data_IF_885745623437
#
_entry.id   IF_885745623437
#
_cell.length_a   1.000
_cell.length_b   1.000
_cell.length_c   1.000
_cell.angle_alpha   90.00
_cell.angle_beta   90.00
_cell.angle_gamma   90.00
#
_symmetry.space_group_name_H-M   'P 1'
#
loop_
_entity.id
_entity.type
_entity.pdbx_description
1 polymer ?
#
# COMPACT_ATOMS: atom_id res chain seq x y z
N UNK A 1 40.88 -9.96 -61.82
CA UNK A 1 40.44 -8.44 -62.17
C UNK A 1 39.01 -7.99 -62.00
N UNK A 2 38.60 -7.30 -61.11
CA UNK A 2 37.20 -6.58 -61.39
C UNK A 2 36.16 -7.53 -61.77
N UNK A 3 35.03 -8.28 -60.30
CA UNK A 3 33.69 -8.18 -60.40
C UNK A 3 33.43 -6.61 -60.04
N UNK A 4 31.97 -6.67 -60.61
CA UNK A 4 31.29 -5.89 -60.73
C UNK A 4 30.01 -6.13 -59.58
N UNK A 5 29.85 -4.74 -58.98
CA UNK A 5 28.74 -4.39 -57.75
C UNK A 5 27.23 -4.54 -58.44
N UNK A 6 26.18 -5.23 -58.35
CA UNK A 6 25.07 -4.53 -58.32
C UNK A 6 24.65 -4.76 -56.85
N UNK A 7 23.44 -3.71 -56.47
CA UNK A 7 22.77 -3.35 -55.48
C UNK A 7 21.46 -4.08 -55.54
N UNK A 8 20.54 -4.68 -54.74
CA UNK A 8 19.17 -4.43 -54.52
C UNK A 8 18.37 -5.27 -53.68
N UNK A 9 18.53 -4.62 -52.49
CA UNK A 9 16.98 -4.81 -51.79
C UNK A 9 17.30 -6.46 -51.20
N UNK A 10 17.37 -6.83 -49.54
CA UNK A 10 16.75 -6.86 -48.61
C UNK A 10 16.36 -6.50 -47.33
N UNK A 11 15.31 -6.07 -46.41
CA UNK A 11 15.54 -5.29 -45.08
C UNK A 11 15.67 -6.24 -44.11
N UNK A 12 16.50 -5.42 -43.21
CA UNK A 12 16.61 -6.04 -42.10
C UNK A 12 15.79 -5.64 -41.17
N UNK A 13 15.23 -6.86 -40.35
CA UNK A 13 14.55 -7.36 -39.29
C UNK A 13 15.34 -7.95 -38.49
N UNK A 14 16.12 -6.88 -37.58
CA UNK A 14 16.88 -7.26 -36.67
C UNK A 14 16.67 -6.36 -35.61
N UNK A 15 16.15 -6.67 -34.60
CA UNK A 15 16.43 -6.70 -33.31
C UNK A 15 16.74 -5.57 -32.12
N UNK A 16 15.41 -5.65 -31.59
CA UNK A 16 15.35 -4.67 -30.66
C UNK A 16 14.11 -5.66 -29.35
N UNK A 17 15.32 -7.14 -29.18
CA UNK A 17 14.94 -7.89 -28.12
C UNK A 17 16.21 -8.00 -26.86
N UNK A 18 15.65 -6.48 -26.14
CA UNK A 18 16.79 -5.87 -25.43
C UNK A 18 15.47 -6.44 -24.02
N UNK A 19 15.95 -7.96 -23.01
CA UNK A 19 15.18 -8.19 -22.02
C UNK A 19 15.85 -7.84 -21.39
N UNK A 20 14.72 -6.58 -20.38
CA UNK A 20 15.31 -5.81 -19.36
C UNK A 20 15.75 -7.32 -18.04
N UNK A 21 16.87 -7.69 -18.26
CA UNK A 21 17.33 -8.38 -16.76
C UNK A 21 16.86 -7.67 -15.83
N UNK A 22 16.26 -8.34 -14.67
CA UNK A 22 16.15 -8.01 -13.48
C UNK A 22 16.87 -7.58 -12.76
N UNK A 23 17.40 -6.15 -12.66
CA UNK A 23 18.17 -5.93 -11.69
C UNK A 23 17.31 -4.84 -11.05
N UNK A 24 16.01 -5.78 -10.02
CA UNK A 24 15.19 -4.97 -8.95
C UNK A 24 16.52 -4.25 -7.98
N UNK A 25 16.75 -2.86 -8.53
CA UNK A 25 17.36 -2.12 -7.44
C UNK A 25 16.30 -1.65 -5.89
N UNK A 26 16.31 -2.21 -4.80
CA UNK A 26 16.03 -1.83 -3.80
C UNK A 26 15.51 -0.17 -3.88
N UNK A 27 13.90 0.20 -3.97
CA UNK A 27 13.88 1.15 -3.48
C UNK A 27 14.01 1.11 -2.17
N UNK A 28 14.49 2.95 -1.90
CA UNK A 28 14.87 3.05 -0.22
C UNK A 28 13.95 2.06 0.54
N UNK A 29 14.01 1.76 1.65
CA UNK A 29 12.89 1.29 2.41
C UNK A 29 12.70 2.52 3.22
N UNK A 30 11.46 2.33 3.69
CA UNK A 30 10.66 3.37 4.38
C UNK A 30 10.98 3.92 5.67
N UNK A 31 11.67 3.17 5.98
CA UNK A 31 12.60 3.63 7.34
C UNK A 31 13.43 5.24 7.45
N UNK A 32 13.96 6.00 6.55
CA UNK A 32 14.25 7.16 6.59
C UNK A 32 13.32 8.28 6.61
N UNK A 33 11.67 7.93 6.61
CA UNK A 33 11.25 8.79 6.40
C UNK A 33 10.19 9.30 7.36
N UNK A 34 10.25 8.07 8.10
CA UNK A 34 8.68 8.33 9.72
C UNK A 34 9.55 9.29 10.67
N UNK A 35 10.09 10.17 10.70
CA UNK A 35 10.45 11.18 12.25
C UNK A 35 9.64 12.29 11.99
N UNK A 36 8.42 12.79 10.98
CA UNK A 36 7.80 13.97 11.20
C UNK A 36 6.35 13.67 11.41
N UNK A 37 5.62 13.01 11.52
CA UNK A 37 4.32 12.91 11.74
C UNK A 37 3.14 12.51 12.75
N UNK A 38 3.81 12.47 13.73
CA UNK A 38 3.28 11.66 15.08
C UNK A 38 2.95 13.32 15.54
N UNK A 39 2.02 14.18 15.41
CA UNK A 39 1.32 15.28 15.85
C UNK A 39 0.21 15.67 15.23
N UNK A 40 -1.19 15.08 15.69
CA UNK A 40 -2.37 15.74 15.98
C UNK A 40 -3.63 14.50 15.85
N UNK A 41 -4.55 14.36 16.90
CA UNK A 41 -6.02 13.36 16.75
C UNK A 41 -6.23 14.17 18.08
N UNK A 42 -7.15 15.14 18.20
CA UNK A 42 -7.58 15.56 19.24
C UNK A 42 -9.17 15.25 19.49
N UNK A 43 -9.55 14.67 20.33
CA UNK A 43 -11.22 14.35 21.00
C UNK A 43 -11.62 14.13 22.09
N UNK A 44 -12.75 14.92 22.19
CA UNK A 44 -13.22 14.70 23.92
C UNK A 44 -13.17 13.65 24.49
N UNK A 45 -13.40 13.82 25.68
CA UNK A 45 -13.86 12.39 26.67
C UNK A 45 -14.74 12.68 27.14
N UNK A 46 -16.20 12.04 27.37
CA UNK A 46 -17.35 12.03 28.01
C UNK A 46 -17.07 11.39 29.03
N UNK A 47 -16.97 11.61 30.21
CA UNK A 47 -17.31 10.43 32.00
C UNK A 47 -18.78 10.17 31.88
N UNK A 48 -18.94 9.08 32.12
CA UNK A 48 -19.95 7.81 32.60
C UNK A 48 -19.12 6.80 33.32
N UNK A 49 -19.16 7.10 35.06
CA UNK A 49 -18.97 6.02 35.75
C UNK A 49 -20.21 5.37 36.10
N UNK A 50 -20.04 3.92 35.64
CA UNK A 50 -21.00 2.93 36.36
C UNK A 50 -20.15 1.79 36.85
N UNK A 51 -20.17 1.29 38.30
CA UNK A 51 -19.67 0.13 38.93
C UNK A 51 -20.08 -0.40 38.79
N UNK A 52 -19.41 -1.84 38.09
CA UNK A 52 -19.81 -2.97 37.89
C UNK A 52 -18.63 -4.23 38.29
N UNK A 53 -18.60 -5.37 39.13
CA UNK A 53 -17.85 -6.39 39.74
C UNK A 53 -17.16 -6.57 38.48
N UNK A 54 -15.48 -6.73 38.78
CA UNK A 54 -14.59 -7.00 37.99
C UNK A 54 -14.49 -8.49 38.09
N UNK A 55 -14.23 -9.18 37.54
CA UNK A 55 -14.09 -10.97 37.62
C UNK A 55 -12.40 -10.38 38.10
N UNK A 56 -11.90 -11.48 39.01
CA UNK A 56 -10.63 -11.63 39.16
C UNK A 56 -9.50 -11.83 38.36
N UNK A 57 -9.80 -12.42 37.02
CA UNK A 57 -9.32 -12.94 36.07
C UNK A 57 -8.47 -11.76 35.28
N UNK A 58 -9.12 -10.82 35.10
CA UNK A 58 -8.72 -9.46 34.28
C UNK A 58 -7.73 -8.78 35.34
N UNK A 59 -8.02 -8.76 36.56
CA UNK A 59 -6.68 -8.31 37.14
C UNK A 59 -5.60 -9.07 37.63
N UNK A 60 -5.71 -10.36 37.60
CA UNK A 60 -4.47 -11.12 37.77
C UNK A 60 -3.69 -11.38 36.12
N UNK A 61 -4.47 -10.96 34.74
CA UNK A 61 -3.81 -10.56 33.38
C UNK A 61 -2.99 -9.19 33.53
N UNK A 62 -3.50 -8.76 33.92
CA UNK A 62 -3.09 -7.60 33.74
C UNK A 62 -1.68 -6.82 34.66
N UNK A 63 -1.71 -7.76 36.19
CA UNK A 63 -1.05 -8.00 36.89
C UNK A 63 0.35 -8.91 36.46
N UNK A 64 0.17 -9.52 35.40
CA UNK A 64 1.64 -10.73 35.19
C UNK A 64 2.72 -9.34 34.10
N UNK A 65 3.49 -9.55 34.36
CA UNK A 65 4.91 -9.38 33.68
C UNK A 65 4.63 -9.33 32.39
N UNK A 66 5.28 -8.78 31.63
CA UNK A 66 5.63 -8.92 29.78
C UNK A 66 6.26 -10.53 29.73
N UNK A 67 6.59 -10.87 30.37
CA UNK A 67 7.17 -12.51 30.07
C UNK A 67 6.79 -13.38 31.03
N UNK A 68 5.64 -13.24 31.70
CA UNK A 68 4.51 -14.22 32.38
C UNK A 68 3.55 -14.15 31.43
N UNK A 69 2.82 -12.87 31.08
CA UNK A 69 1.37 -12.66 29.68
C UNK A 69 2.25 -13.28 28.49
N UNK A 70 3.79 -12.99 28.11
CA UNK A 70 4.34 -13.70 27.02
C UNK A 70 4.17 -15.11 26.93
N UNK A 71 4.94 -15.66 28.17
CA UNK A 71 4.62 -17.33 28.39
C UNK A 71 3.32 -17.66 28.43
N UNK A 72 2.21 -17.09 29.21
CA UNK A 72 1.10 -17.56 29.01
C UNK A 72 0.12 -17.71 27.88
N UNK A 73 0.67 -16.69 26.71
CA UNK A 73 0.26 -16.65 25.56
C UNK A 73 1.04 -17.31 24.60
N UNK A 74 2.11 -17.76 24.45
CA UNK A 74 2.28 -18.66 24.01
C UNK A 74 2.23 -20.62 23.84
N UNK A 75 2.21 -20.26 25.55
CA UNK A 75 1.59 -21.42 25.80
C UNK A 75 -0.02 -22.16 25.48
N UNK A 76 -0.87 -20.80 25.15
CA UNK A 76 -2.25 -20.77 24.56
C UNK A 76 -1.78 -20.97 22.83
N UNK A 77 -1.21 -20.56 22.50
CA UNK A 77 -0.92 -20.52 21.15
C UNK A 77 0.08 -22.02 20.76
N UNK A 78 0.70 -22.52 21.70
CA UNK A 78 0.88 -23.95 21.51
C UNK A 78 0.20 -24.86 21.37
N UNK A 79 -0.74 -24.48 22.22
CA UNK A 79 -2.67 -26.00 22.72
C UNK A 79 -3.33 -25.50 21.39
N UNK A 80 -2.94 -23.90 20.74
CA UNK A 80 -4.16 -24.21 19.26
C UNK A 80 -3.29 -24.74 18.24
N UNK A 81 -2.38 -24.99 18.10
CA UNK A 81 -1.30 -25.90 17.18
C UNK A 81 -1.42 -27.50 17.28
N UNK A 82 -2.05 -27.93 18.84
CA UNK A 82 -2.05 -29.11 19.29
C UNK A 82 -3.45 -29.84 19.19
N UNK A 83 -4.64 -29.42 18.42
CA UNK A 83 -5.91 -29.75 18.02
C UNK A 83 -5.67 -30.05 16.62
N UNK A 84 -5.06 -31.50 16.25
CA UNK A 84 -5.23 -31.98 15.19
C UNK A 84 -7.13 -32.37 14.56
N UNK A 85 -7.39 -32.31 15.22
CA UNK A 85 -9.24 -32.81 14.94
C UNK A 85 -9.56 -31.80 13.82
N UNK A 86 -9.22 -30.29 13.56
CA UNK A 86 -9.76 -29.55 12.69
C UNK A 86 -9.19 -29.61 10.74
N UNK A 87 -8.20 -30.49 11.19
CA UNK A 87 -7.39 -30.17 9.65
C UNK A 87 -6.94 -31.71 9.13
N UNK A 88 -7.92 -32.38 9.07
CA UNK A 88 -7.96 -33.46 7.83
C UNK A 88 -8.25 -32.86 6.77
N UNK A 89 -7.44 -32.36 5.68
CA UNK A 89 -7.63 -32.18 4.15
C UNK A 89 -7.88 -33.31 3.34
N UNK A 90 -9.14 -33.45 3.31
CA UNK A 90 -8.76 -34.72 1.94
C UNK A 90 -8.38 -34.56 1.01
N UNK A 91 -7.66 -35.32 1.15
CA UNK A 91 -6.39 -35.47 -0.37
C UNK A 91 -7.48 -36.49 -1.44
N UNK A 92 -7.27 -35.95 -2.88
CA UNK A 92 -7.76 -36.39 -3.91
C UNK A 92 -8.86 -36.18 -4.47
N UNK A 93 -9.27 -35.46 -5.21
CA UNK A 93 -11.07 -35.95 -5.97
C UNK A 93 -11.42 -34.66 -5.94
N UNK A 94 -11.68 -33.74 -7.40
CA UNK A 94 -12.50 -32.42 -8.09
C UNK A 94 -13.02 -31.60 -7.88
N UNK A 95 -12.88 -30.46 -8.40
CA UNK A 95 -13.26 -29.28 -7.85
C UNK A 95 -14.58 -29.03 -8.52
N UNK A 96 -15.59 -29.57 -7.68
CA UNK A 96 -17.35 -28.99 -7.78
C UNK A 96 -17.50 -29.18 -6.13
N UNK A 97 -17.68 -28.14 -5.49
CA UNK A 97 -18.07 -28.65 -3.91
C UNK A 97 -19.26 -27.00 -3.75
N UNK A 98 -19.59 -26.42 -4.44
CA UNK A 98 -20.17 -25.23 -3.59
C UNK A 98 -21.68 -25.27 -4.25
N UNK A 99 -22.32 -26.57 -3.71
CA UNK A 99 -23.71 -26.51 -4.01
C UNK A 99 -24.47 -27.76 -3.21
N UNK A 100 -25.01 -27.89 -2.08
CA UNK A 100 -25.83 -28.59 -1.36
C UNK A 100 -26.33 -27.80 0.32
N UNK A 101 -27.21 -27.68 0.02
CA UNK A 101 -27.82 -27.53 1.66
C UNK A 101 -28.50 -28.97 1.94
N UNK A 102 -28.76 -29.05 2.83
CA UNK A 102 -29.74 -29.40 3.96
C UNK A 102 -29.42 -30.36 5.16
N UNK A 103 -30.13 -29.74 6.20
CA UNK A 103 -30.16 -30.45 8.03
C UNK A 103 -29.56 -31.56 8.32
N UNK A 104 -29.18 -31.36 9.75
CA UNK A 104 -29.00 -32.08 10.85
C UNK A 104 -28.68 -31.23 12.11
N UNK A 105 -29.94 -31.43 12.99
CA UNK A 105 -30.04 -30.74 13.90
C UNK A 105 -29.49 -31.34 14.95
N UNK A 106 -28.35 -30.73 15.72
CA UNK A 106 -27.60 -31.12 17.32
C UNK A 106 -26.98 -30.00 17.38
N UNK A 107 -27.99 -29.83 18.44
CA UNK A 107 -27.25 -28.22 19.17
C UNK A 107 -26.42 -28.72 20.37
N UNK A 108 -25.27 -28.25 20.59
CA UNK A 108 -24.76 -28.78 22.40
C UNK A 108 -24.48 -27.32 22.31
N UNK A 109 -24.54 -26.83 23.87
CA UNK A 109 -24.57 -25.63 24.35
C UNK A 109 -23.53 -24.51 24.04
N UNK A 110 -23.61 -24.03 22.94
CA UNK A 110 -22.79 -22.70 22.51
C UNK A 110 -22.67 -21.26 23.11
N UNK A 111 -24.30 -21.19 23.76
CA UNK A 111 -23.92 -19.54 24.45
C UNK A 111 -23.18 -19.11 25.85
N UNK A 112 -22.82 -20.05 26.47
CA UNK A 112 -22.55 -19.67 27.66
C UNK A 112 -20.99 -19.39 27.36
N UNK A 113 -20.26 -20.20 26.40
CA UNK A 113 -18.95 -20.08 25.94
C UNK A 113 -18.70 -18.51 24.76
N UNK A 114 -19.50 -18.21 24.57
CA UNK A 114 -20.06 -16.77 23.90
C UNK A 114 -19.33 -15.94 24.72
N UNK A 115 -20.13 -15.77 25.77
CA UNK A 115 -20.22 -14.39 26.73
C UNK A 115 -18.96 -13.76 27.77
N UNK A 116 -18.56 -15.30 28.07
CA UNK A 116 -17.48 -15.08 28.80
C UNK A 116 -16.07 -15.21 28.17
N UNK A 117 -15.53 -15.72 26.58
CA UNK A 117 -14.61 -14.92 26.15
C UNK A 117 -14.30 -13.20 26.00
N UNK A 118 -14.98 -12.95 25.80
CA UNK A 118 -15.62 -11.41 25.17
C UNK A 118 -15.05 -10.15 26.22
N UNK A 119 -14.66 -10.39 27.50
CA UNK A 119 -14.50 -9.32 28.51
C UNK A 119 -13.14 -9.28 29.08
N UNK A 120 -12.10 -10.13 29.34
CA UNK A 120 -10.75 -10.36 29.61
C UNK A 120 -9.55 -10.36 28.75
N UNK A 121 -9.52 -10.89 27.30
CA UNK A 121 -8.76 -10.28 26.37
C UNK A 121 -9.01 -9.16 25.69
N UNK A 122 -10.04 -9.15 25.33
CA UNK A 122 -10.54 -7.50 25.05
C UNK A 122 -10.54 -6.59 25.97
N UNK A 123 -10.36 -6.25 27.19
CA UNK A 123 -10.21 -5.01 27.97
C UNK A 123 -8.86 -5.19 27.80
N UNK A 124 -7.65 -6.52 27.98
CA UNK A 124 -6.05 -6.46 27.90
C UNK A 124 -5.84 -5.59 26.45
N UNK A 125 -6.49 -5.84 25.25
CA UNK A 125 -5.94 -5.80 23.74
C UNK A 125 -6.69 -3.82 23.84
N UNK A 126 -7.80 -3.88 24.70
CA UNK A 126 -8.74 -2.75 24.59
C UNK A 126 -7.36 -1.76 25.51
N UNK A 127 -6.57 -1.96 26.26
CA UNK A 127 -6.08 -1.21 27.49
C UNK A 127 -4.82 -1.36 26.39
N UNK A 128 -3.96 -2.26 26.03
CA UNK A 128 -2.72 -1.78 25.03
C UNK A 128 -3.10 -0.97 24.05
N UNK A 129 -4.21 -0.75 23.23
CA UNK A 129 -4.36 0.26 22.59
C UNK A 129 -4.76 1.50 23.09
N UNK A 130 -5.38 1.65 24.45
CA UNK A 130 -5.65 2.73 24.87
C UNK A 130 -3.96 3.41 25.41
N UNK A 131 -2.96 2.50 25.57
CA UNK A 131 -1.88 3.42 26.14
C UNK A 131 -1.22 3.61 24.98
N UNK A 132 -1.64 4.20 23.83
CA UNK A 132 -1.18 4.86 22.73
C UNK A 132 -0.36 5.42 22.22
N UNK A 133 0.83 5.21 23.01
CA UNK A 133 2.17 5.66 22.61
C UNK A 133 3.62 4.75 23.04
N UNK A 134 3.01 3.53 22.64
CA UNK A 134 3.42 2.69 22.84
C UNK A 134 4.52 2.33 21.01
N UNK A 135 5.34 2.85 21.25
CA UNK A 135 5.70 2.56 19.47
C UNK A 135 6.59 1.35 19.12
N UNK A 136 6.40 0.51 19.52
CA UNK A 136 6.49 -0.94 19.30
C UNK A 136 6.18 -1.96 20.14
N UNK A 137 5.27 -3.22 19.77
CA UNK A 137 4.81 -3.70 20.56
C UNK A 137 5.35 -5.35 20.48
N UNK A 138 5.25 -5.56 21.97
CA UNK A 138 6.01 -7.33 21.92
C UNK A 138 5.37 -8.14 21.21
N UNK A 139 6.34 -9.19 20.58
CA UNK A 139 5.71 -10.63 19.65
C UNK A 139 4.68 -11.22 20.44
N UNK A 140 4.49 -11.44 21.40
CA UNK A 140 3.48 -11.91 22.18
C UNK A 140 2.33 -11.36 21.48
N UNK A 141 1.79 -10.13 21.76
CA UNK A 141 0.85 -8.81 21.53
C UNK A 141 0.32 -9.24 19.97
N UNK A 142 1.59 -8.87 19.35
CA UNK A 142 1.42 -8.61 18.02
C UNK A 142 0.73 -10.15 17.67
N UNK A 143 1.54 -11.41 17.74
CA UNK A 143 0.96 -12.62 17.91
C UNK A 143 -0.95 -12.81 17.94
N UNK A 144 -1.09 -12.61 19.10
CA UNK A 144 -2.60 -12.63 19.62
C UNK A 144 -3.21 -11.71 19.09
N UNK A 145 -2.93 -10.59 18.71
CA UNK A 145 -3.53 -10.31 17.66
C UNK A 145 -3.78 -10.27 16.25
N UNK A 146 -3.09 -10.72 15.77
CA UNK A 146 -3.08 -11.78 14.96
C UNK A 146 -3.91 -13.31 14.46
N UNK A 147 -3.60 -14.35 15.68
CA UNK A 147 -4.64 -15.07 16.00
C UNK A 147 -6.24 -14.68 16.38
N UNK A 148 -6.36 -13.70 17.08
CA UNK A 148 -7.89 -13.37 17.16
C UNK A 148 -8.43 -12.82 16.11
N UNK A 149 -7.30 -11.67 14.96
CA UNK A 149 -8.24 -11.24 13.68
C UNK A 149 -8.46 -11.97 12.75
N UNK A 150 -7.37 -13.27 13.05
CA UNK A 150 -7.81 -14.21 11.99
C UNK A 150 -9.12 -15.66 11.96
N UNK A 151 -9.75 -15.51 13.28
CA UNK A 151 -10.86 -16.23 14.11
C UNK A 151 -11.91 -15.66 13.84
N UNK A 152 -11.73 -14.04 14.28
CA UNK A 152 -13.16 -13.60 13.91
C UNK A 152 -13.10 -12.99 12.10
N UNK A 153 -11.83 -13.01 11.48
CA UNK A 153 -12.21 -13.00 10.40
C UNK A 153 -12.74 -14.51 9.27
N UNK A 154 -12.37 -15.64 9.66
CA UNK A 154 -12.50 -16.48 9.26
C UNK A 154 -13.89 -17.60 10.00
N UNK A 155 -14.86 -16.56 10.99
CA UNK A 155 -15.87 -17.09 11.48
C UNK A 155 -16.93 -16.96 10.60
N UNK A 156 -18.03 -18.17 11.06
CA UNK A 156 -19.44 -18.27 10.12
C UNK A 156 -19.84 -17.24 10.74
N UNK A 157 -20.04 -16.95 11.78
CA UNK A 157 -20.87 -15.86 13.00
C UNK A 157 -20.03 -14.24 12.58
N UNK A 158 -20.61 -13.13 12.69
CA UNK A 158 -20.69 -12.26 12.50
C UNK A 158 -19.61 -11.67 12.99
N UNK A 159 -18.63 -11.14 12.74
CA UNK A 159 -17.50 -10.88 13.61
C UNK A 159 -17.55 -9.38 14.52
N UNK A 160 -17.06 -9.48 15.50
CA UNK A 160 -17.34 -8.63 16.27
C UNK A 160 -16.26 -6.84 16.08
N UNK A 161 -16.93 -6.60 15.74
CA UNK A 161 -16.54 -5.00 15.05
C UNK A 161 -15.73 -4.44 15.73
N UNK A 162 -15.67 -4.07 17.38
CA UNK A 162 -14.77 -3.89 17.77
C UNK A 162 -13.37 -4.56 18.28
N UNK A 163 -13.74 -5.93 17.73
CA UNK A 163 -12.43 -6.49 18.35
C UNK A 163 -11.69 -6.10 17.28
N UNK A 164 -12.46 -6.62 15.75
CA UNK A 164 -11.45 -6.58 14.58
C UNK A 164 -11.18 -5.43 14.47
N UNK A 165 -11.55 -3.88 15.28
CA UNK A 165 -10.93 -2.65 14.98
C UNK A 165 -9.47 -2.20 15.88
N UNK A 166 -9.71 -3.15 16.78
CA UNK A 166 -8.63 -3.20 17.98
C UNK A 166 -7.41 -3.86 17.33
N UNK A 167 -7.32 -5.23 17.20
CA UNK A 167 -7.04 -6.19 16.37
C UNK A 167 -5.82 -5.33 14.89
N UNK A 168 -6.69 -4.60 14.16
CA UNK A 168 -6.07 -3.93 12.81
C UNK A 168 -5.18 -2.83 13.33
N UNK A 169 -5.74 -2.23 14.41
CA UNK A 169 -4.76 -0.98 14.90
C UNK A 169 -3.46 -1.15 15.44
N UNK A 170 -3.36 -2.59 16.23
CA UNK A 170 -2.22 -3.12 16.81
C UNK A 170 -1.43 -4.20 15.69
N UNK A 171 -2.14 -4.53 14.82
CA UNK A 171 -1.63 -4.95 13.44
C UNK A 171 -0.63 -3.97 12.78
N UNK A 172 -1.49 -2.73 12.61
CA UNK A 172 -1.09 -1.55 11.85
C UNK A 172 0.15 -1.20 12.43
N UNK A 173 0.47 -1.14 14.14
CA UNK A 173 1.62 -0.38 14.52
C UNK A 173 2.51 -1.77 14.54
N UNK A 174 2.44 -2.64 14.66
CA UNK A 174 3.15 -4.12 14.46
C UNK A 174 4.03 -3.87 13.03
N UNK A 175 3.09 -3.82 11.95
CA UNK A 175 3.80 -3.84 10.64
C UNK A 175 4.52 -2.54 9.97
N UNK A 176 4.02 -1.14 11.14
CA UNK A 176 5.00 -0.20 11.13
C UNK A 176 6.42 -0.75 11.30
N UNK A 177 6.16 -1.02 12.73
CA UNK A 177 7.51 -1.23 13.59
C UNK A 177 8.49 -2.36 12.78
N UNK A 178 7.51 -3.54 11.80
CA UNK A 178 8.73 -4.62 11.33
C UNK A 178 9.23 -3.87 9.88
N UNK A 179 8.31 -2.75 9.20
CA UNK A 179 9.18 -2.28 7.92
C UNK A 179 10.75 -1.03 8.67
N UNK A 180 10.19 -0.95 10.04
CA UNK A 180 11.29 -0.24 10.44
C UNK A 180 12.89 -1.14 11.31
N UNK A 181 12.21 -1.95 11.59
CA UNK A 181 13.19 -3.18 11.86
C UNK A 181 13.37 -4.81 10.91
N UNK A 182 12.43 -4.24 10.40
CA UNK A 182 13.33 -5.21 9.25
C UNK A 182 12.43 -7.24 9.43
N UNK A 183 11.40 -6.96 10.09
CA UNK A 183 11.13 -8.34 10.47
C UNK A 183 9.74 -8.41 11.14
N UNK A 184 8.43 -8.28 10.72
CA UNK A 184 7.22 -8.82 11.39
C UNK A 184 7.21 -10.44 12.21
N UNK A 185 6.35 -10.79 13.11
CA UNK A 185 6.54 -11.76 14.27
C UNK A 185 6.31 -12.79 12.74
N UNK A 186 6.48 -14.05 12.57
CA UNK A 186 6.07 -14.99 11.69
C UNK A 186 4.54 -15.63 11.54
N UNK A 187 3.62 -16.01 12.94
CA UNK A 187 2.55 -15.54 12.87
C UNK A 187 1.88 -14.58 12.47
N UNK A 188 2.02 -13.68 12.30
CA UNK A 188 1.27 -12.14 11.84
C UNK A 188 1.49 -12.12 10.73
N UNK A 189 2.88 -12.47 9.82
CA UNK A 189 3.18 -12.73 8.46
C UNK A 189 2.18 -13.76 8.00
N UNK A 190 2.25 -14.69 8.13
CA UNK A 190 1.77 -16.16 7.37
C UNK A 190 0.61 -16.11 7.66
N UNK A 191 -0.24 -15.83 8.84
CA UNK A 191 -1.55 -15.79 8.90
C UNK A 191 -2.24 -14.77 8.15
N UNK A 192 -2.59 -13.51 8.21
CA UNK A 192 -3.41 -12.27 8.55
C UNK A 192 -3.39 -12.11 7.40
N UNK A 193 -2.59 -12.06 6.42
CA UNK A 193 -2.52 -11.64 5.16
C UNK A 193 -4.15 -12.56 3.71
N UNK A 194 -3.66 -13.75 4.66
CA UNK A 194 -4.38 -14.70 3.74
C UNK A 194 -6.07 -14.95 4.27
N UNK A 195 -6.12 -14.64 5.61
CA UNK A 195 -7.57 -14.46 6.25
C UNK A 195 -8.25 -13.14 5.69
N UNK A 196 -7.44 -12.26 5.66
CA UNK A 196 -7.62 -11.04 5.50
C UNK A 196 -8.18 -11.13 3.94
N UNK A 197 -7.51 -11.18 3.24
CA UNK A 197 -8.08 -11.09 1.30
C UNK A 197 -9.11 -11.74 0.99
N UNK A 198 -9.04 -13.29 2.05
CA UNK A 198 -10.37 -14.05 1.74
C UNK A 198 -11.45 -13.52 2.50
N UNK A 199 -11.75 -12.62 3.65
CA UNK A 199 -12.32 -11.92 4.13
C UNK A 199 -12.70 -10.73 3.46
N UNK A 200 -12.19 -10.17 2.66
CA UNK A 200 -12.22 -8.95 1.98
C UNK A 200 -13.02 -9.66 0.67
N UNK A 201 -12.91 -10.41 -0.13
CA UNK A 201 -12.95 -10.97 -1.63
C UNK A 201 -14.46 -11.56 -1.08
N UNK A 202 -14.68 -12.16 -0.11
CA UNK A 202 -16.15 -12.16 0.47
C UNK A 202 -16.85 -10.84 0.87
N UNK A 203 -16.76 -9.90 1.45
CA UNK A 203 -17.04 -8.98 1.83
C UNK A 203 -17.42 -8.06 0.48
N UNK A 204 -16.60 -7.97 -0.42
CA UNK A 204 -16.54 -7.48 -1.30
C UNK A 204 -17.84 -7.67 -2.48
N UNK A 205 -17.79 -9.20 -2.45
CA UNK A 205 -18.94 -9.70 -3.35
C UNK A 205 -20.48 -9.73 -2.82
N UNK A 206 -20.71 -9.57 -1.70
CA UNK A 206 -21.90 -9.47 -0.83
C UNK A 206 -22.65 -8.45 -1.34
N UNK A 207 -24.11 -8.45 -1.34
CA UNK A 207 -24.75 -7.26 -1.33
C UNK A 207 -25.18 -6.31 -0.68
N UNK A 208 -25.20 -7.22 0.92
CA UNK A 208 -25.64 -7.03 2.45
C UNK A 208 -24.80 -6.04 2.89
N UNK A 209 -23.79 -4.96 2.24
CA UNK A 209 -23.02 -4.15 2.79
C UNK A 209 -23.50 -3.69 3.89
N UNK A 210 -24.30 -3.03 4.53
CA UNK A 210 -24.88 -1.74 4.94
C UNK A 210 -24.24 -2.02 7.05
N UNK A 211 -24.46 -3.33 7.27
CA UNK A 211 -23.82 -3.93 8.23
C UNK A 211 -22.12 -4.18 8.79
N UNK A 212 -21.53 -4.46 7.43
CA UNK A 212 -20.13 -4.99 7.65
C UNK A 212 -19.30 -3.46 7.29
N UNK A 213 -19.59 -2.36 7.25
CA UNK A 213 -18.63 -1.49 7.30
C UNK A 213 -17.67 -1.08 8.31
N UNK A 214 -18.38 -1.33 9.54
CA UNK A 214 -17.78 -1.30 10.85
C UNK A 214 -16.22 -2.40 10.84
N UNK A 215 -16.39 -3.34 10.26
CA UNK A 215 -15.29 -4.64 9.92
C UNK A 215 -14.21 -4.24 8.67
N UNK A 216 -15.28 -3.88 7.41
CA UNK A 216 -14.57 -3.53 5.95
C UNK A 216 -13.39 -2.49 6.32
N UNK A 217 -13.89 -1.51 6.77
CA UNK A 217 -12.51 -0.05 6.94
C UNK A 217 -11.13 -0.78 7.37
N UNK A 218 -11.36 -0.90 8.91
CA UNK A 218 -10.01 -1.22 9.40
C UNK A 218 -9.53 -2.73 8.59
N UNK A 219 -9.53 -3.46 8.31
CA UNK A 219 -9.17 -4.31 7.60
C UNK A 219 -8.64 -4.19 5.86
N UNK A 220 -9.29 -3.36 5.21
CA UNK A 220 -8.57 -2.41 3.98
C UNK A 220 -7.79 -1.58 4.56
N UNK A 221 -7.56 -0.90 5.71
CA UNK A 221 -6.42 -0.04 6.76
C UNK A 221 -5.13 -0.69 6.54
N UNK A 222 -5.22 -2.22 7.16
CA UNK A 222 -4.65 -2.89 7.74
C UNK A 222 -4.03 -3.94 6.15
N UNK A 223 -4.80 -3.80 5.47
CA UNK A 223 -4.20 -4.30 4.05
C UNK A 223 -3.26 -3.33 3.05
N UNK A 224 -3.93 -2.15 3.03
CA UNK A 224 -2.92 -0.85 2.84
C UNK A 224 -1.76 -1.13 3.16
N UNK A 225 -1.68 -1.23 4.69
CA UNK A 225 0.04 -1.50 5.01
C UNK A 225 0.39 -2.85 4.52
N UNK A 226 -0.03 -3.59 4.74
CA UNK A 226 0.84 -4.52 4.11
C UNK A 226 1.10 -4.75 2.80
N UNK A 227 0.70 -3.86 2.01
CA UNK A 227 0.71 -3.69 0.54
C UNK A 227 1.61 -3.00 0.36
N UNK A 228 2.04 -1.77 1.37
CA UNK A 228 3.21 -1.00 1.77
C UNK A 228 4.48 -1.34 1.61
N UNK A 229 4.69 -2.71 2.16
CA UNK A 229 5.69 -3.32 2.35
C UNK A 229 6.14 -4.52 1.39
N UNK A 230 5.32 -5.49 0.77
CA UNK A 230 5.28 -6.65 0.17
C UNK A 230 4.18 -6.97 -0.16
N UNK A 231 4.32 -6.27 -1.77
CA UNK A 231 2.96 -6.72 -2.53
C UNK A 231 3.18 -8.29 -3.56
N UNK A 232 4.23 -8.69 -3.73
CA UNK A 232 4.95 -9.80 -4.24
C UNK A 232 4.00 -10.95 -4.03
N UNK A 233 4.25 -11.21 -2.61
CA UNK A 233 3.90 -12.47 -2.13
C UNK A 233 2.44 -12.75 -2.68
N UNK A 234 1.88 -11.78 -2.58
CA UNK A 234 -0.09 -11.91 -2.08
C UNK A 234 -0.55 -11.35 -3.81
N UNK A 235 0.38 -11.17 -4.86
CA UNK A 235 -0.15 -10.79 -6.16
C UNK A 235 -1.95 -11.68 -6.50
N UNK A 236 -1.72 -12.58 -6.62
CA UNK A 236 -2.78 -13.50 -7.32
C UNK A 236 -4.23 -13.41 -6.45
N UNK A 237 -4.37 -13.11 -4.95
CA UNK A 237 -5.22 -12.69 -4.12
C UNK A 237 -5.29 -11.27 -4.01
N UNK A 238 -4.47 -10.76 -4.07
CA UNK A 238 -4.39 -9.00 -4.19
C UNK A 238 -5.37 -8.63 -5.23
N UNK A 239 -5.19 -9.06 -6.66
CA UNK A 239 -5.64 -8.88 -7.35
C UNK A 239 -7.18 -8.89 -7.59
N UNK A 240 -7.97 -10.30 -6.83
CA UNK A 240 -9.09 -9.78 -7.00
C UNK A 240 -10.04 -8.69 -5.75
N UNK A 241 -9.62 -8.24 -4.75
CA UNK A 241 -10.03 -7.63 -3.96
C UNK A 241 -9.49 -5.93 -4.43
N UNK A 242 -8.74 -5.90 -4.90
CA UNK A 242 -7.89 -4.77 -5.25
C UNK A 242 -8.66 -3.55 -6.09
N UNK A 243 -9.61 -3.41 -7.18
CA UNK A 243 -10.74 -3.34 -7.71
C UNK A 243 -11.43 -2.23 -6.33
N UNK A 244 -12.48 -3.28 -6.10
CA UNK A 244 -13.12 -2.44 -5.07
C UNK A 244 -12.82 -1.98 -3.87
N UNK A 245 -11.30 -2.39 -3.17
CA UNK A 245 -10.20 -1.24 -2.49
C UNK A 245 -10.26 0.02 -2.58
N UNK A 246 -9.90 0.25 -4.14
CA UNK A 246 -9.65 1.50 -4.97
C UNK A 246 -10.86 2.56 -5.29
N UNK A 247 -12.66 1.63 -5.46
CA UNK A 247 -13.18 2.05 -5.63
C UNK A 247 -13.37 2.97 -4.16
N UNK A 248 -13.29 1.82 -3.31
CA UNK A 248 -13.70 2.68 -1.65
C UNK A 248 -12.74 3.56 -1.26
N UNK A 249 -11.94 3.72 -1.68
CA UNK A 249 -10.62 4.47 -1.68
C UNK A 249 -10.48 5.78 -2.54
N UNK A 250 -11.67 5.74 -3.65
CA UNK A 250 -11.52 6.89 -4.37
C UNK A 250 -13.40 7.49 -3.81
N UNK A 251 -14.21 6.82 -3.19
CA UNK A 251 -14.75 7.39 -2.35
C UNK A 251 -14.96 8.02 -1.01
N UNK A 252 -13.56 7.99 -0.36
CA UNK A 252 -13.74 7.62 1.04
C UNK A 252 -12.25 8.43 1.17
N UNK A 253 -11.86 9.90 0.86
CA UNK A 253 -10.35 10.81 0.80
C UNK A 253 -9.54 10.49 2.16
N UNK A 254 -9.92 9.85 3.34
CA UNK A 254 -9.19 9.52 4.24
C UNK A 254 -8.48 7.83 4.20
N UNK A 255 -8.67 7.29 3.23
CA UNK A 255 -8.04 5.97 2.45
C UNK A 255 -6.95 6.26 1.89
N UNK A 256 -7.61 7.86 1.27
CA UNK A 256 -6.08 7.93 0.17
C UNK A 256 -4.58 8.02 0.69
N UNK A 257 -4.94 8.51 1.70
CA UNK A 257 -2.76 8.63 2.33
C UNK A 257 -2.36 7.45 2.80
N UNK A 258 -3.15 6.60 3.18
CA UNK A 258 -3.74 4.93 3.49
C UNK A 258 -2.89 4.09 2.34
N UNK A 259 -3.54 3.94 1.60
CA UNK A 259 -3.54 3.77 0.10
C UNK A 259 -2.22 3.95 -0.83
N UNK A 260 -1.75 5.01 -0.94
CA UNK A 260 -0.65 5.81 -1.41
C UNK A 260 0.84 4.92 -1.36
N UNK A 261 0.90 4.34 -0.54
CA UNK A 261 2.44 3.52 -0.52
C UNK A 261 2.03 2.52 -1.05
N UNK A 262 1.23 1.54 -0.99
CA UNK A 262 0.54 0.98 -1.47
C UNK A 262 1.09 0.99 -3.20
N UNK A 263 0.52 1.79 -3.33
CA UNK A 263 0.14 2.28 -5.23
C UNK A 263 1.45 2.08 -5.51
N UNK A 264 2.37 3.17 -4.88
CA UNK A 264 3.99 2.99 -5.52
C UNK A 264 4.06 1.57 -6.06
N UNK A 265 4.15 0.37 -5.00
CA UNK A 265 4.20 -0.86 -5.71
C UNK A 265 3.20 -1.41 -6.49
N UNK A 266 2.13 -1.16 -6.42
CA UNK A 266 1.26 -1.97 -7.33
C UNK A 266 1.23 -1.39 -8.69
N UNK A 267 1.53 0.11 -9.13
CA UNK A 267 1.80 0.54 -10.54
C UNK A 267 2.80 0.12 -11.08
N UNK A 268 4.00 -0.20 -10.61
CA UNK A 268 5.42 -0.93 -10.92
C UNK A 268 4.90 -2.60 -11.47
N UNK A 269 3.55 -3.07 -11.17
CA UNK A 269 3.63 -4.57 -11.03
C UNK A 269 2.95 -4.10 -12.07
N UNK A 270 2.81 -5.00 -13.31
CA UNK A 270 2.53 -5.06 -14.61
C UNK A 270 1.00 -5.92 -14.79
N UNK A 271 0.85 -6.85 -14.11
CA UNK A 271 -0.38 -7.60 -13.79
C UNK A 271 -1.77 -6.82 -12.70
N UNK A 272 -1.26 -5.89 -11.75
CA UNK A 272 -2.12 -4.91 -10.56
C UNK A 272 -2.46 -3.37 -11.34
N UNK A 273 -1.23 -3.02 -12.21
CA UNK A 273 -1.01 -1.82 -12.66
C UNK A 273 -2.12 -1.41 -13.89
N UNK A 274 -2.59 -2.54 -14.07
CA UNK A 274 -4.04 -2.46 -15.24
C UNK A 274 -5.08 -2.62 -14.56
N UNK A 275 -5.28 -2.89 -13.38
CA UNK A 275 -6.70 -2.68 -12.60
C UNK A 275 -6.45 -1.13 -12.06
N UNK A 276 -5.37 -0.65 -11.25
CA UNK A 276 -4.97 1.20 -11.01
C UNK A 276 -5.66 1.53 -11.94
N UNK A 277 -5.20 2.03 -13.46
CA UNK A 277 -5.01 2.31 -14.30
C UNK A 277 -6.52 2.51 -14.93
N UNK A 278 -7.76 1.28 -14.83
CA UNK A 278 -9.00 1.41 -14.61
C UNK A 278 -9.79 2.46 -13.42
N UNK A 279 -9.40 2.48 -12.61
CA UNK A 279 -9.64 2.89 -11.57
C UNK A 279 -9.75 4.67 -11.35
N UNK A 280 -11.44 5.48 -10.50
CA UNK A 280 -11.53 6.22 -9.88
C UNK A 280 -10.38 6.57 -9.33
N UNK A 281 -9.75 6.08 -8.62
CA UNK A 281 -8.51 6.68 -7.79
C UNK A 281 -7.83 7.28 -7.90
N UNK A 282 -7.66 7.37 -9.37
CA UNK A 282 -6.44 8.26 -10.14
C UNK A 282 -6.89 9.35 -9.87
N UNK A 283 -7.96 9.72 -10.53
CA UNK A 283 -8.39 11.28 -10.43
C UNK A 283 -8.60 12.13 -8.95
N UNK A 284 -8.54 11.11 -7.77
CA UNK A 284 -8.72 11.12 -6.67
C UNK A 284 -7.38 12.08 -6.21
N UNK A 285 -6.33 10.60 -6.74
CA UNK A 285 -5.07 11.22 -6.43
C UNK A 285 -4.52 12.44 -7.44
N UNK A 286 -4.64 12.75 -8.26
CA UNK A 286 -4.35 13.89 -9.12
C UNK A 286 -5.08 15.35 -8.56
N UNK A 287 -6.45 15.54 -7.35
CA UNK A 287 -6.54 16.15 -6.68
C UNK A 287 -5.64 16.27 -6.22
N UNK A 288 -5.75 14.96 -4.77
CA UNK A 288 -4.79 15.13 -3.84
C UNK A 288 -3.42 15.48 -4.27
N UNK A 289 -2.61 15.24 -5.46
CA UNK A 289 -1.45 15.80 -6.55
C UNK A 289 -1.33 17.46 -6.11
N UNK A 290 -2.59 17.90 -6.33
CA UNK A 290 -2.65 19.18 -6.42
C UNK A 290 -2.83 20.03 -5.19
N UNK A 291 -3.14 19.29 -3.72
CA UNK A 291 -3.36 20.01 -3.10
C UNK A 291 -1.58 20.06 -1.83
N UNK A 292 -0.99 21.64 -2.64
CA UNK A 292 -0.25 21.37 -2.07
C UNK A 292 0.46 21.79 -0.82
N UNK A 293 -0.60 22.00 -0.16
CA UNK A 293 -0.51 22.30 1.57
C UNK A 293 -0.04 20.60 2.34
N UNK A 294 -0.31 19.51 1.52
CA UNK A 294 -0.24 18.15 2.12
C UNK A 294 1.16 18.04 2.68
N UNK A 295 1.75 17.07 3.05
CA UNK A 295 3.21 16.97 3.57
C UNK A 295 4.27 16.24 2.18
N UNK A 296 5.37 16.81 2.20
CA UNK A 296 6.25 16.87 1.28
C UNK A 296 6.26 15.44 0.98
N UNK A 297 6.08 14.18 1.76
CA UNK A 297 6.72 12.81 1.77
C UNK A 297 5.53 12.64 0.93
N UNK A 298 3.89 12.51 1.04
CA UNK A 298 3.39 12.62 0.67
C UNK A 298 2.95 13.04 -0.81
N UNK A 299 3.23 14.43 -1.09
CA UNK A 299 3.24 14.46 -2.54
C UNK A 299 4.37 13.78 -3.22
N UNK A 300 5.33 13.59 -2.73
CA UNK A 300 6.67 12.94 -3.30
C UNK A 300 6.09 11.30 -4.16
N UNK A 301 5.22 10.25 -2.69
CA UNK A 301 4.71 9.24 -2.87
C UNK A 301 3.79 9.35 -4.17
N UNK A 302 2.90 10.29 -3.97
CA UNK A 302 1.84 10.72 -4.87
C UNK A 302 2.49 10.40 -6.44
N UNK A 303 3.53 11.54 -6.74
CA UNK A 303 4.00 11.69 -7.59
C UNK A 303 4.82 11.01 -8.38
N UNK A 304 5.48 9.67 -7.28
CA UNK A 304 5.75 8.77 -7.47
C UNK A 304 5.09 7.75 -8.30
N UNK A 305 3.85 7.18 -7.82
CA UNK A 305 2.61 6.59 -8.53
C UNK A 305 2.62 7.27 -9.72
N UNK A 306 2.57 8.59 -9.79
CA UNK A 306 2.24 8.89 -11.70
C UNK A 306 3.56 8.66 -12.65
N UNK A 307 4.63 9.03 -12.03
CA UNK A 307 6.07 8.24 -12.26
C UNK A 307 6.01 7.08 -12.96
N UNK A 308 5.74 6.20 -11.92
CA UNK A 308 5.86 4.86 -12.62
C UNK A 308 5.00 4.85 -13.87
N UNK A 309 3.36 4.79 -13.76
CA UNK A 309 2.60 4.88 -14.55
C UNK A 309 3.07 5.12 -16.42
N UNK A 310 3.60 6.97 -15.82
CA UNK A 310 5.08 7.84 -16.79
C UNK A 310 5.41 6.92 -17.52
N UNK A 311 6.43 6.37 -16.86
CA UNK A 311 7.98 5.63 -17.25
C UNK A 311 7.15 4.42 -18.01
N UNK A 312 6.41 3.61 -17.46
CA UNK A 312 5.27 2.31 -18.11
C UNK A 312 4.85 2.51 -19.28
N UNK A 313 4.30 3.92 -19.44
CA UNK A 313 3.23 4.14 -20.63
C UNK A 313 2.92 5.35 -20.29
N UNK A 314 3.41 6.60 -20.81
CA UNK A 314 2.91 8.00 -20.55
C UNK A 314 1.23 8.51 -21.06
N UNK A 315 0.74 7.46 -22.74
CA UNK A 315 -0.19 7.91 -23.56
C UNK A 315 -1.06 7.18 -22.02
N UNK A 316 -1.33 6.90 -21.16
CA UNK A 316 -2.06 6.26 -20.19
C UNK A 316 -2.62 6.92 -19.17
N UNK A 317 -1.71 8.52 -19.47
CA UNK A 317 -1.84 9.75 -18.56
C UNK A 317 -2.76 10.76 -19.47
N UNK A 318 -3.09 10.39 -20.53
CA UNK A 318 -3.95 11.35 -21.42
C UNK A 318 -5.07 12.50 -21.10
N UNK A 319 -6.03 11.16 -20.42
CA UNK A 319 -6.94 11.54 -19.54
C UNK A 319 -6.83 12.60 -18.93
N UNK A 320 -5.55 12.95 -17.79
CA UNK A 320 -4.90 13.92 -17.34
C UNK A 320 -4.23 14.98 -17.77
N UNK A 321 -4.82 16.09 -18.64
CA UNK A 321 -4.22 16.64 -19.71
C UNK A 321 -3.68 18.37 -18.69
N UNK A 322 -3.93 18.53 -17.90
CA UNK A 322 -3.48 19.43 -16.79
C UNK A 322 -2.34 19.32 -15.84
N UNK A 323 -2.13 17.46 -15.84
CA UNK A 323 -0.91 16.92 -14.48
C UNK A 323 0.46 17.33 -15.71
N UNK A 324 0.78 17.92 -16.97
CA UNK A 324 2.07 18.54 -17.62
C UNK A 324 1.99 19.67 -16.66
N UNK A 325 0.64 20.65 -16.95
CA UNK A 325 0.70 21.88 -16.69
C UNK A 325 0.74 22.23 -15.25
N UNK A 326 0.12 21.34 -14.79
CA UNK A 326 0.83 21.24 -13.11
C UNK A 326 2.65 21.16 -12.81
N UNK A 327 2.89 19.98 -13.14
CA UNK A 327 4.24 19.64 -13.33
C UNK A 327 5.04 20.43 -13.79
N UNK A 328 4.98 21.36 -15.07
CA UNK A 328 5.51 22.56 -15.47
C UNK A 328 5.55 24.03 -14.45
N UNK A 329 4.20 24.01 -13.88
CA UNK A 329 4.16 25.46 -12.94
C UNK A 329 4.88 25.01 -11.79
N UNK A 330 4.69 23.78 -10.98
CA UNK A 330 5.48 23.79 -9.78
C UNK A 330 6.94 23.45 -10.07
N UNK A 331 7.78 22.80 -10.74
CA UNK A 331 8.80 23.27 -11.19
C UNK A 331 9.33 24.68 -11.21
N UNK A 332 9.02 25.42 -12.41
CA UNK A 332 9.27 26.73 -12.22
C UNK A 332 9.32 27.80 -11.48
N UNK A 333 7.88 27.39 -10.37
CA UNK A 333 7.66 28.41 -9.33
C UNK A 333 8.89 28.65 -8.45
N UNK A 334 9.99 27.81 -8.62
CA UNK A 334 11.09 27.41 -7.72
C UNK A 334 10.13 27.45 -5.65
N UNK A 335 9.88 26.62 -5.39
CA UNK A 335 8.57 26.71 -4.09
C UNK A 335 10.01 26.01 -3.24
N UNK A 336 10.34 26.30 -2.06
CA UNK A 336 11.01 25.79 -1.03
C UNK A 336 10.70 24.50 -0.53
N UNK A 337 10.42 23.63 -1.68
CA UNK A 337 9.87 22.12 -1.27
C UNK A 337 11.30 21.50 -1.70
N UNK A 338 11.30 20.08 -1.20
CA UNK A 338 12.42 19.15 -0.74
C UNK A 338 12.70 18.70 -2.67
N UNK A 339 14.32 18.41 -2.50
CA UNK A 339 14.41 18.74 -4.26
C UNK A 339 14.30 17.23 -4.97
N UNK A 340 13.81 16.10 -3.78
CA UNK A 340 13.30 14.65 -4.09
C UNK A 340 11.84 14.84 -5.05
N UNK A 341 11.20 16.03 -4.07
CA UNK A 341 9.90 15.76 -4.57
C UNK A 341 9.96 16.56 -6.19
N UNK A 342 10.65 17.92 -6.28
CA UNK A 342 10.91 18.71 -7.31
C UNK A 342 11.44 18.01 -8.58
N UNK A 343 12.12 16.90 -8.51
CA UNK A 343 12.82 16.01 -9.22
C UNK A 343 12.10 14.66 -9.76
N UNK A 344 11.27 14.46 -8.84
CA UNK A 344 10.43 13.71 -9.41
C UNK A 344 9.21 14.41 -9.94
N UNK A 345 8.63 15.63 -9.74
CA UNK A 345 7.68 16.51 -10.78
C UNK A 345 8.47 16.80 -11.69
N UNK A 346 9.33 17.19 -12.15
CA UNK A 346 10.55 17.44 -13.00
C UNK A 346 10.57 16.11 -14.04
N UNK A 347 11.03 15.17 -13.45
CA UNK A 347 10.65 13.74 -13.98
C UNK A 347 9.46 13.70 -15.27
N UNK A 348 8.34 13.66 -13.95
CA UNK A 348 6.99 13.14 -14.16
C UNK A 348 6.74 14.17 -15.41
N UNK A 349 7.00 15.70 -15.36
CA UNK A 349 6.48 16.57 -16.70
C UNK A 349 7.41 16.12 -17.95
N UNK A 350 8.62 15.88 -17.78
CA UNK A 350 9.88 15.64 -19.12
C UNK A 350 9.08 14.07 -19.48
N UNK A 351 9.01 12.96 -19.15
CA UNK A 351 7.94 11.45 -19.29
C UNK A 351 6.90 12.05 -20.48
N UNK A 352 5.94 13.17 -19.75
CA UNK A 352 4.68 13.25 -20.50
C UNK A 352 5.17 14.02 -21.58
N UNK A 353 5.86 15.44 -21.62
CA UNK A 353 6.30 16.22 -22.45
C UNK A 353 7.17 14.99 -23.91
N UNK A 354 7.61 14.26 -23.25
CA UNK A 354 8.15 13.34 -24.21
C UNK A 354 7.56 12.41 -25.00
N UNK A 355 6.48 11.77 -24.47
CA UNK A 355 4.99 11.54 -25.04
C UNK A 355 4.58 12.46 -25.89
N UNK A 356 4.17 13.01 -25.47
CA UNK A 356 3.31 14.50 -26.82
C UNK A 356 4.35 14.82 -27.49
N UNK A 357 5.22 14.75 -27.40
CA UNK A 357 6.13 14.89 -28.46
C UNK A 357 6.48 14.37 -29.54
N UNK A 358 6.69 13.29 -29.12
CA UNK A 358 7.05 11.93 -29.86
C UNK A 358 5.63 11.54 -30.71
N UNK A 359 4.28 11.80 -30.32
CA UNK A 359 3.11 12.00 -30.97
C UNK A 359 2.47 12.83 -31.47
N UNK A 360 3.93 14.06 -31.82
CA UNK A 360 3.42 15.34 -32.90
C UNK A 360 1.51 15.76 -31.64
N UNK A 361 1.42 15.76 -30.73
CA UNK A 361 0.88 16.39 -30.07
C UNK A 361 1.14 17.81 -29.48
N UNK A 362 0.61 18.70 -30.19
CA UNK A 362 0.62 20.43 -30.04
C UNK A 362 0.63 20.53 -28.74
N UNK A 363 1.90 21.01 -28.10
CA UNK A 363 1.79 21.17 -26.20
C UNK A 363 1.20 22.61 -26.58
N UNK A 364 0.74 22.65 -24.97
CA UNK A 364 -0.45 23.55 -24.67
C UNK A 364 0.51 24.88 -25.55
N UNK A 365 0.30 25.91 -25.50
CA UNK A 365 0.76 27.46 -26.29
C UNK A 365 1.10 27.81 -24.44
N UNK A 366 0.63 28.16 -23.69
CA UNK A 366 -0.10 28.60 -22.24
C UNK A 366 0.97 27.78 -21.45
N UNK A 367 2.24 26.82 -22.14
CA UNK A 367 3.05 26.32 -20.95
C UNK A 367 4.76 27.01 -21.33
N UNK A 368 5.31 27.48 -20.52
CA UNK A 368 6.28 27.78 -20.72
C UNK A 368 7.27 26.46 -20.40
N UNK A 369 7.51 26.30 -21.71
CA UNK A 369 8.05 24.95 -22.14
C UNK A 369 9.76 25.01 -21.75
N UNK A 370 10.48 26.21 -22.57
CA UNK A 370 11.06 26.71 -22.02
C UNK A 370 12.09 26.61 -20.63
N UNK A 371 11.41 27.67 -19.82
CA UNK A 371 12.05 27.75 -18.98
C UNK A 371 11.79 26.25 -17.99
N UNK A 372 11.21 25.77 -18.48
CA UNK A 372 10.77 24.09 -17.65
C UNK A 372 11.90 23.54 -17.68
N UNK A 373 12.06 23.68 -19.19
CA UNK A 373 13.39 22.53 -19.67
C UNK A 373 14.65 22.74 -18.97
N UNK A 374 14.56 24.09 -18.45
CA UNK A 374 16.04 24.79 -18.60
C UNK A 374 16.38 24.95 -16.59
N UNK A 375 14.85 25.00 -16.03
CA UNK A 375 14.83 24.61 -14.92
C UNK A 375 15.40 23.13 -14.39
N UNK A 376 14.56 22.30 -15.29
CA UNK A 376 15.05 20.28 -15.26
C UNK A 376 16.57 20.45 -15.64
N UNK A 377 17.18 21.14 -16.83
CA UNK A 377 18.54 20.81 -17.24
C UNK A 377 19.34 21.42 -15.22
N UNK A 378 19.08 22.60 -14.95
CA UNK A 378 19.83 23.76 -13.86
C UNK A 378 19.81 22.45 -12.83
N UNK A 379 18.37 21.83 -12.29
CA UNK A 379 18.23 20.65 -11.24
C UNK A 379 19.13 19.53 -11.42
N UNK A 380 18.96 18.83 -12.72
CA UNK A 380 19.27 17.58 -12.65
C UNK A 380 20.77 17.97 -12.99
N UNK A 381 21.45 18.87 -13.13
CA UNK A 381 23.33 19.50 -13.19
C UNK A 381 23.66 20.01 -12.25
N UNK A 382 22.80 20.16 -10.91
CA UNK A 382 22.95 20.28 -9.53
C UNK A 382 23.78 19.50 -8.86
N UNK A 383 24.84 19.70 -7.62
CA UNK A 383 25.03 18.93 -7.04
C UNK A 383 24.67 19.05 -5.17
N UNK A 384 22.78 18.86 -5.01
CA UNK A 384 22.30 19.54 -3.72
C UNK A 384 23.18 18.84 -2.55
N UNK A 385 23.12 19.38 -1.66
CA UNK A 385 23.19 19.23 -0.47
C UNK A 385 22.20 18.18 0.29
N UNK A 386 22.72 16.80 0.40
CA UNK A 386 21.51 15.87 0.97
C UNK A 386 21.69 15.03 2.07
N UNK A 387 21.06 14.77 3.32
CA UNK A 387 21.26 13.51 3.54
C UNK A 387 21.72 12.29 3.09
N UNK A 388 22.40 11.79 3.86
CA UNK A 388 23.25 10.69 3.53
C UNK A 388 22.19 9.55 2.65
N UNK A 389 21.18 9.53 3.39
CA UNK A 389 19.62 8.55 2.67
C UNK A 389 19.50 8.82 1.65
N UNK A 390 19.66 9.84 0.91
CA UNK A 390 18.84 10.77 0.09
C UNK A 390 19.97 10.91 -0.89
N UNK A 391 21.06 11.01 -0.96
CA UNK A 391 21.89 10.68 -2.40
C UNK A 391 21.99 9.45 -3.24
N UNK A 392 21.67 8.14 -2.79
CA UNK A 392 21.51 7.49 -3.80
C UNK A 392 20.06 7.59 -4.73
N UNK A 393 18.92 7.80 -4.08
CA UNK A 393 17.81 8.36 -4.62
C UNK A 393 18.17 9.31 -5.43
N UNK A 394 18.60 10.72 -5.48
CA UNK A 394 19.20 11.60 -5.87
C UNK A 394 19.64 11.31 -7.36
N UNK A 395 20.81 10.41 -6.86
CA UNK A 395 22.31 9.88 -7.66
C UNK A 395 21.13 9.36 -9.22
N UNK A 396 19.98 8.52 -8.52
CA UNK A 396 19.41 7.43 -9.37
C UNK A 396 18.41 8.68 -10.29
N UNK A 397 17.84 9.50 -9.83
CA UNK A 397 16.84 10.40 -10.23
C UNK A 397 17.28 11.25 -10.82
N UNK A 398 18.77 11.76 -10.87
CA UNK A 398 19.45 12.77 -11.86
C UNK A 398 19.76 12.03 -13.14
N UNK A 399 20.60 10.67 -12.35
CA UNK A 399 20.85 9.70 -13.89
C UNK A 399 19.36 9.80 -14.93
N UNK A 400 18.71 9.32 -14.47
CA UNK A 400 17.08 9.30 -14.95
C UNK A 400 16.80 10.63 -16.05
N UNK A 401 16.69 11.53 -14.46
CA UNK A 401 16.68 13.00 -15.65
C UNK A 401 17.42 13.72 -16.63
N UNK A 402 18.55 13.11 -16.51
CA UNK A 402 20.08 13.84 -17.58
C UNK A 402 19.16 12.97 -18.88
N UNK A 403 19.05 11.46 -18.51
CA UNK A 403 18.57 10.95 -20.19
C UNK A 403 17.32 10.87 -20.71
N UNK A 404 16.38 11.59 -19.64
CA UNK A 404 14.77 11.89 -20.55
C UNK A 404 15.00 13.31 -21.18
N UNK A 405 15.52 14.09 -20.47
CA UNK A 405 15.60 15.49 -20.80
C UNK A 405 17.26 16.06 -21.97
N UNK A 406 17.77 15.28 -22.20
CA UNK A 406 18.48 14.39 -23.14
C UNK A 406 17.33 14.20 -24.40
N UNK A 407 16.37 13.65 -24.37
CA UNK A 407 15.81 12.95 -25.28
C UNK A 407 14.44 13.81 -25.61
N UNK A 408 14.37 14.63 -24.56
CA UNK A 408 13.04 15.57 -24.72
C UNK A 408 13.69 16.53 -25.80
N UNK A 409 14.92 17.43 -25.33
CA UNK A 409 16.03 18.34 -26.45
C UNK A 409 16.20 17.96 -28.21
N UNK A 410 16.25 16.58 -28.15
CA UNK A 410 16.42 16.09 -29.26
C UNK A 410 15.23 15.93 -29.77
N UNK A 411 14.08 15.60 -29.67
CA UNK A 411 12.57 16.04 -29.96
C UNK A 411 12.56 17.35 -30.22
N UNK A 412 13.10 18.63 -29.38
CA UNK A 412 12.48 19.91 -29.78
C UNK A 412 13.17 20.45 -30.69
N UNK A 413 14.49 20.11 -30.98
CA UNK A 413 15.32 20.36 -32.24
C UNK A 413 15.29 20.04 -33.41
N UNK A 414 14.22 18.99 -33.53
CA UNK A 414 13.80 18.31 -34.93
C UNK A 414 13.29 19.41 -35.83
N UNK A 415 13.44 19.67 -36.71
CA UNK A 415 13.05 20.96 -37.67
C UNK A 415 11.16 20.60 -37.98
N UNK A 416 10.14 20.68 -37.44
CA UNK A 416 8.97 20.62 -37.64
C UNK A 416 8.02 20.65 -39.12
#
# INVERSE_FOLDING_TARGET
>A
MRRVRSRSSRACASGYDRQWTHSRAPWPTWESRRASNARRVSYCTSRGAGRSSSSGLLKTLVDLSPAELGSLLAALAARLRLDPKVGKRPTTGSPDCCRRRESASVRPCREGWARARGRGLFALLASLVERRGVQSLDAPTVALAAVELEMQLCSWEQPDAELVVNCCLLLEVAVDDAVASGKLPPTAADRVPGALLAFLDEAFQSSSWGRGQAVVLPACRLLCRWLADDSTTMRPKVGKVLAPLLELAASNESMLPLILPALCHLTADDTLRFIVLKSPVLACLFVYLTEWSLSPQQLETCAGVFLNLAVLGAETLDSFSSLLDFCVQKVVADTMHPVTLKANLALLGLFLLRSKLQRSMTAPDTLDLTAFVERCTWLFNSSPTLPQNDVEEWNELSSLGKQVLRDVLSALTKPT
#
